data_IF_084261958552
#
_entry.id   IF_084261958552
#
_cell.length_a   1.000
_cell.length_b   1.000
_cell.length_c   1.000
_cell.angle_alpha   90.00
_cell.angle_beta   90.00
_cell.angle_gamma   90.00
#
_symmetry.space_group_name_H-M   'P 1'
#
loop_
_entity.id
_entity.type
_entity.pdbx_description
1 polymer ?
#
# COMPACT_ATOMS: atom_id res chain seq x y z
N UNK A 1 67.31 -0.59 13.69
CA UNK A 1 66.36 0.50 13.62
C UNK A 1 67.05 0.87 11.88
N UNK A 2 65.60 0.49 10.90
CA UNK A 2 64.65 0.64 10.75
C UNK A 2 64.19 1.42 9.57
N UNK A 3 62.66 1.29 9.29
CA UNK A 3 62.06 1.60 7.92
C UNK A 3 62.24 0.03 6.77
N UNK A 4 62.24 -0.62 6.98
CA UNK A 4 60.79 -1.73 5.78
C UNK A 4 59.12 -0.80 5.74
N UNK A 5 59.56 -0.40 4.84
CA UNK A 5 58.09 0.80 3.91
C UNK A 5 57.37 -0.67 3.46
N UNK A 6 56.29 -0.14 4.06
CA UNK A 6 54.93 -0.57 3.47
C UNK A 6 54.44 -0.57 1.75
N UNK A 7 55.16 -1.68 1.03
CA UNK A 7 54.60 -1.48 -0.02
C UNK A 7 53.28 -2.43 -0.45
N UNK A 8 51.97 -2.21 -0.14
CA UNK A 8 50.85 -3.00 -0.47
C UNK A 8 51.40 -3.22 -1.82
N UNK A 9 50.58 -4.17 -1.98
CA UNK A 9 50.75 -4.91 -3.46
C UNK A 9 49.80 -4.32 -4.60
N UNK A 10 50.59 -3.02 -5.40
CA UNK A 10 49.60 -2.49 -6.51
C UNK A 10 49.07 -3.16 -7.75
N UNK A 11 50.37 -4.35 -8.01
CA UNK A 11 50.22 -4.96 -9.38
C UNK A 11 48.58 -6.34 -9.12
N UNK A 12 47.95 -6.18 -8.84
CA UNK A 12 46.82 -7.02 -9.20
C UNK A 12 45.60 -6.24 -9.39
N UNK A 13 45.53 -4.84 -9.06
CA UNK A 13 44.36 -3.67 -9.85
C UNK A 13 44.17 -3.54 -11.33
N UNK A 14 45.38 -3.42 -11.92
CA UNK A 14 45.52 -3.07 -13.25
C UNK A 14 45.29 -4.81 -14.13
N UNK A 15 45.58 -5.56 -13.21
CA UNK A 15 45.53 -7.19 -14.02
C UNK A 15 44.10 -7.29 -14.18
N UNK A 16 43.58 -7.13 -12.85
CA UNK A 16 42.21 -7.45 -12.81
C UNK A 16 40.97 -6.45 -14.07
N UNK A 17 41.65 -4.93 -13.66
CA UNK A 17 41.13 -4.16 -15.11
C UNK A 17 41.24 -4.61 -16.11
N UNK A 18 42.49 -4.89 -16.51
CA UNK A 18 42.64 -5.49 -17.72
C UNK A 18 42.06 -6.38 -18.40
N UNK A 19 41.34 -7.96 -17.68
CA UNK A 19 41.02 -8.78 -17.50
C UNK A 19 39.17 -8.27 -18.03
N UNK A 20 38.77 -7.74 -16.97
CA UNK A 20 37.66 -7.08 -16.76
C UNK A 20 37.47 -6.34 -18.29
N UNK A 21 38.13 -5.84 -18.85
CA UNK A 21 38.47 -5.14 -20.28
C UNK A 21 38.46 -5.62 -21.13
N UNK A 22 39.14 -6.91 -21.00
CA UNK A 22 39.31 -8.14 -21.84
C UNK A 22 38.30 -8.83 -22.35
N UNK A 23 37.25 -9.69 -20.80
CA UNK A 23 36.33 -9.55 -20.62
C UNK A 23 35.08 -9.00 -21.87
N UNK A 24 35.38 -7.86 -21.30
CA UNK A 24 34.21 -6.53 -21.92
C UNK A 24 34.54 -6.74 -23.71
N UNK A 25 36.07 -7.00 -23.96
CA UNK A 25 36.30 -6.78 -25.33
C UNK A 25 36.10 -8.30 -25.63
N UNK A 26 35.44 -9.78 -25.35
CA UNK A 26 35.22 -10.88 -25.84
C UNK A 26 34.22 -11.16 -26.39
N UNK A 27 33.33 -10.34 -25.12
CA UNK A 27 31.58 -10.82 -24.89
C UNK A 27 30.54 -9.60 -25.68
N UNK A 28 31.53 -8.34 -26.40
CA UNK A 28 30.94 -7.28 -26.99
C UNK A 28 29.84 -6.47 -26.55
N UNK A 29 29.64 -6.75 -24.98
CA UNK A 29 28.79 -5.59 -24.00
C UNK A 29 30.05 -5.07 -23.03
N UNK A 30 29.63 -3.43 -22.68
CA UNK A 30 30.14 -2.78 -22.41
C UNK A 30 29.55 -2.92 -20.98
N UNK A 31 30.52 -3.89 -20.25
CA UNK A 31 30.91 -3.92 -18.70
C UNK A 31 31.06 -2.00 -17.89
N UNK A 32 30.07 -1.68 -17.46
CA UNK A 32 29.77 -0.46 -17.23
C UNK A 32 31.64 -0.12 -16.04
N UNK A 33 32.06 0.66 -16.01
CA UNK A 33 33.10 0.69 -15.15
C UNK A 33 33.04 0.85 -13.89
N UNK A 34 33.15 -0.04 -12.80
CA UNK A 34 32.82 -0.37 -11.16
C UNK A 34 33.19 0.83 -10.45
N UNK A 35 32.54 1.76 -10.54
CA UNK A 35 32.94 2.66 -9.72
C UNK A 35 32.20 2.60 -8.26
N UNK A 36 33.43 2.37 -7.08
CA UNK A 36 32.56 2.27 -5.73
C UNK A 36 31.76 1.03 -5.44
N UNK A 37 32.75 -0.02 -5.62
CA UNK A 37 32.03 -1.28 -4.87
C UNK A 37 31.00 -1.72 -5.54
N UNK A 38 30.29 -2.15 -6.83
CA UNK A 38 29.34 -3.00 -7.07
C UNK A 38 29.88 -3.96 -8.56
N UNK A 39 29.60 -4.99 -8.32
CA UNK A 39 29.43 -6.03 -9.51
C UNK A 39 28.49 -6.26 -9.98
N UNK A 40 28.29 -5.90 -11.14
CA UNK A 40 27.13 -5.90 -11.68
C UNK A 40 26.74 -6.63 -13.19
N UNK A 41 26.26 -8.00 -13.45
CA UNK A 41 26.80 -8.53 -14.62
C UNK A 41 25.35 -9.15 -14.83
N UNK A 42 24.11 -8.55 -14.81
CA UNK A 42 22.49 -9.01 -14.65
C UNK A 42 22.32 -8.47 -16.32
N UNK A 43 21.57 -9.73 -16.80
CA UNK A 43 21.01 -9.43 -17.95
C UNK A 43 22.16 -9.56 -19.17
N UNK A 44 22.93 -10.93 -19.22
CA UNK A 44 24.53 -10.84 -20.12
C UNK A 44 24.53 -12.59 -20.56
N UNK A 45 23.43 -12.90 -20.42
CA UNK A 45 23.17 -14.72 -20.80
C UNK A 45 24.55 -15.33 -20.53
N UNK A 46 25.17 -15.24 -19.63
CA UNK A 46 26.52 -15.71 -19.47
C UNK A 46 25.87 -17.22 -18.61
N UNK A 47 26.75 -18.43 -18.81
CA UNK A 47 26.80 -19.66 -18.33
C UNK A 47 27.73 -20.15 -17.27
N UNK A 48 27.76 -21.02 -16.70
CA UNK A 48 28.54 -21.88 -15.93
C UNK A 48 29.78 -22.29 -16.41
N UNK A 49 30.29 -21.71 -17.83
CA UNK A 49 31.81 -21.56 -18.06
C UNK A 49 32.45 -20.24 -17.87
N UNK A 50 31.70 -19.24 -17.51
CA UNK A 50 31.82 -18.22 -16.71
C UNK A 50 32.21 -18.16 -15.37
N UNK A 51 31.24 -18.80 -14.40
CA UNK A 51 31.36 -19.31 -12.67
C UNK A 51 33.01 -18.88 -12.39
N UNK A 52 33.85 -19.65 -13.07
CA UNK A 52 35.17 -19.52 -12.55
C UNK A 52 35.63 -18.13 -12.53
N UNK A 53 35.58 -17.43 -13.58
CA UNK A 53 35.80 -15.78 -13.66
C UNK A 53 34.68 -15.33 -12.94
N UNK A 54 33.55 -15.28 -12.86
CA UNK A 54 32.70 -14.66 -11.77
C UNK A 54 33.40 -14.52 -10.24
N UNK A 55 33.55 -16.19 -9.82
CA UNK A 55 34.13 -16.32 -8.74
C UNK A 55 35.27 -15.35 -8.25
N UNK A 56 36.32 -15.64 -9.02
CA UNK A 56 37.80 -14.33 -8.83
C UNK A 56 37.65 -13.25 -9.18
N UNK A 57 36.61 -12.30 -10.02
CA UNK A 57 36.40 -11.39 -9.49
C UNK A 57 35.72 -10.82 -8.67
N UNK A 58 35.25 -11.75 -8.44
CA UNK A 58 34.64 -11.50 -6.45
C UNK A 58 35.79 -11.44 -5.10
N UNK A 59 36.62 -12.54 -5.78
CA UNK A 59 37.39 -12.74 -4.52
C UNK A 59 38.39 -11.76 -4.86
N UNK A 60 39.17 -11.01 -6.34
CA UNK A 60 39.84 -9.74 -6.29
C UNK A 60 39.26 -8.46 -5.76
N UNK A 61 38.03 -8.22 -5.51
CA UNK A 61 37.25 -7.14 -5.28
C UNK A 61 36.57 -7.27 -3.57
N UNK A 62 36.89 -8.49 -2.83
CA UNK A 62 36.35 -8.66 -1.59
C UNK A 62 36.54 -8.31 -0.55
N UNK A 63 37.28 -6.79 -0.50
CA UNK A 63 37.49 -5.95 0.29
C UNK A 63 36.94 -4.98 0.14
N UNK A 64 36.15 -4.49 -0.84
CA UNK A 64 35.42 -3.36 -1.28
C UNK A 64 34.37 -3.98 -2.09
N UNK A 65 33.77 -5.27 -2.37
CA UNK A 65 32.69 -5.26 -2.73
C UNK A 65 31.14 -4.90 -2.02
N UNK A 66 30.62 -4.72 -1.99
CA UNK A 66 29.17 -4.34 -1.53
C UNK A 66 27.62 -4.61 -2.31
N UNK A 67 27.81 -4.88 -3.13
CA UNK A 67 27.10 -5.49 -4.30
C UNK A 67 27.44 -6.43 -5.30
N UNK A 68 26.70 -7.78 -5.60
CA UNK A 68 26.98 -8.69 -6.21
C UNK A 68 25.65 -9.09 -7.11
N UNK A 69 25.80 -7.99 -8.51
CA UNK A 69 24.49 -8.55 -9.19
C UNK A 69 24.97 -9.57 -10.23
N UNK A 70 24.40 -10.70 -10.24
CA UNK A 70 24.10 -11.92 -11.62
C UNK A 70 23.33 -11.93 -12.04
N UNK A 71 21.87 -11.34 -11.70
CA UNK A 71 20.67 -12.20 -12.10
C UNK A 71 20.59 -12.24 -13.72
N UNK A 72 19.12 -12.98 -13.75
CA UNK A 72 18.79 -12.68 -15.34
C UNK A 72 19.62 -12.98 -16.33
N UNK A 73 20.49 -13.79 -15.71
CA UNK A 73 21.73 -15.30 -16.45
C UNK A 73 21.40 -17.12 -16.60
N UNK A 74 21.80 -16.97 -17.50
CA UNK A 74 22.07 -18.79 -17.18
C UNK A 74 23.06 -19.91 -16.58
N UNK A 75 23.78 -19.07 -15.23
CA UNK A 75 24.11 -19.99 -14.36
C UNK A 75 23.19 -21.02 -14.09
N UNK A 76 23.89 -22.13 -13.74
CA UNK A 76 23.49 -23.07 -13.28
C UNK A 76 23.99 -23.24 -11.88
N UNK A 77 24.34 -24.71 -11.31
CA UNK A 77 24.97 -25.52 -10.54
C UNK A 77 26.60 -24.66 -10.16
N UNK A 78 27.18 -24.85 -11.39
CA UNK A 78 28.79 -24.57 -11.41
C UNK A 78 29.07 -23.06 -10.85
N UNK A 79 27.74 -21.91 -11.14
CA UNK A 79 28.61 -20.58 -10.36
C UNK A 79 28.23 -20.74 -8.69
N UNK A 80 27.73 -21.20 -8.11
CA UNK A 80 27.25 -21.44 -6.75
C UNK A 80 28.37 -22.40 -6.49
N UNK A 81 28.77 -23.32 -6.90
CA UNK A 81 30.16 -23.87 -6.60
C UNK A 81 31.18 -23.11 -6.84
N UNK A 82 31.40 -22.53 -8.09
CA UNK A 82 32.57 -21.71 -7.64
C UNK A 82 33.03 -20.58 -6.56
N UNK A 83 31.86 -19.78 -6.53
CA UNK A 83 31.54 -19.06 -5.17
C UNK A 83 31.91 -19.55 -4.08
N UNK A 84 31.03 -20.82 -3.73
CA UNK A 84 31.49 -21.58 -2.41
C UNK A 84 32.69 -22.26 -2.37
N UNK A 85 33.60 -22.20 -3.14
CA UNK A 85 35.18 -23.06 -2.95
C UNK A 85 36.16 -21.70 -3.22
N UNK A 86 35.47 -20.78 -3.54
CA UNK A 86 36.45 -19.38 -3.16
C UNK A 86 37.74 -19.52 -2.12
N UNK A 87 38.79 -19.11 -2.03
CA UNK A 87 39.71 -18.88 -1.23
C UNK A 87 39.66 -17.70 -0.37
N UNK A 88 39.02 -16.93 -0.20
CA UNK A 88 38.71 -16.04 0.27
C UNK A 88 37.96 -16.28 1.50
N UNK A 89 38.31 -15.80 2.67
CA UNK A 89 37.62 -16.56 3.93
C UNK A 89 36.24 -15.63 3.83
N UNK A 90 36.39 -14.19 3.97
CA UNK A 90 35.35 -13.11 4.53
C UNK A 90 35.40 -12.05 3.28
N UNK A 91 33.94 -12.11 3.04
CA UNK A 91 33.35 -10.90 2.45
C UNK A 91 32.45 -9.51 3.17
N UNK A 92 33.60 -8.57 3.81
CA UNK A 92 33.52 -8.01 5.17
C UNK A 92 32.37 -6.89 4.95
N UNK A 93 31.97 -6.31 3.59
CA UNK A 93 31.08 -5.78 2.99
C UNK A 93 30.40 -5.75 2.15
N UNK A 94 30.11 -6.78 2.00
CA UNK A 94 29.26 -7.36 0.89
C UNK A 94 27.86 -7.23 1.73
N UNK A 95 26.82 -6.21 1.20
CA UNK A 95 25.45 -6.30 2.24
C UNK A 95 24.42 -6.62 1.22
N UNK A 96 24.97 -6.68 -0.27
CA UNK A 96 23.37 -7.27 -1.62
C UNK A 96 23.89 -8.32 -1.97
N UNK A 97 23.08 -9.47 -2.44
CA UNK A 97 23.66 -10.41 -3.52
C UNK A 97 22.14 -10.58 -4.24
N UNK A 98 22.35 -10.54 -5.38
CA UNK A 98 21.22 -10.98 -6.21
C UNK A 98 22.19 -11.61 -7.44
N UNK A 99 21.06 -12.81 -7.27
CA UNK A 99 20.99 -14.07 -7.91
C UNK A 99 19.86 -14.33 -8.95
N UNK A 100 18.97 -14.00 -8.94
CA UNK A 100 17.36 -14.07 -9.53
C UNK A 100 18.10 -14.70 -10.56
N UNK A 101 16.94 -14.87 -11.13
CA UNK A 101 16.42 -15.77 -12.70
C UNK A 101 17.88 -16.16 -13.23
N UNK A 102 18.24 -17.37 -12.47
CA UNK A 102 19.21 -17.91 -12.94
C UNK A 102 18.37 -19.74 -13.20
N UNK A 103 19.26 -20.70 -13.16
CA UNK A 103 19.28 -22.14 -13.57
C UNK A 103 19.54 -22.83 -12.43
N UNK A 104 19.86 -22.05 -10.91
CA UNK A 104 20.22 -22.87 -9.35
C UNK A 104 19.11 -24.10 -9.07
N UNK A 105 19.66 -25.11 -8.99
CA UNK A 105 19.04 -25.93 -8.31
C UNK A 105 19.34 -26.20 -7.15
N UNK A 106 18.55 -27.44 -6.29
CA UNK A 106 19.35 -27.99 -5.21
C UNK A 106 20.72 -28.64 -4.92
N UNK A 107 21.33 -29.13 -6.24
CA UNK A 107 22.36 -29.88 -6.24
C UNK A 107 23.21 -28.52 -5.66
N UNK A 108 23.01 -27.43 -5.67
CA UNK A 108 24.35 -26.67 -5.37
C UNK A 108 23.90 -25.50 -4.81
N UNK A 109 23.07 -25.73 -3.57
CA UNK A 109 22.12 -25.53 -2.45
C UNK A 109 23.55 -25.03 -1.07
N UNK A 110 24.26 -26.40 -0.90
CA UNK A 110 25.28 -26.25 0.13
C UNK A 110 26.56 -25.20 -0.48
N UNK A 111 26.98 -24.76 -1.17
CA UNK A 111 27.67 -24.49 -1.98
C UNK A 111 27.27 -22.93 -1.47
N UNK A 112 26.10 -22.62 -2.38
CA UNK A 112 25.68 -21.02 -2.24
C UNK A 112 25.40 -21.16 -0.69
N UNK A 113 25.11 -21.84 -0.02
CA UNK A 113 25.10 -21.10 1.85
C UNK A 113 26.61 -20.96 2.02
N UNK A 114 27.24 -21.84 1.82
CA UNK A 114 28.78 -21.87 2.38
C UNK A 114 29.37 -20.61 1.39
N UNK A 115 28.88 -19.51 0.39
CA UNK A 115 29.38 -18.49 -0.13
C UNK A 115 28.55 -17.37 0.63
N UNK A 116 27.22 -17.33 0.89
CA UNK A 116 26.19 -16.40 1.72
C UNK A 116 26.36 -16.46 2.88
N UNK A 117 27.49 -17.19 4.07
CA UNK A 117 28.28 -17.51 5.26
C UNK A 117 29.48 -17.06 5.34
N UNK A 118 30.07 -16.28 4.27
CA UNK A 118 30.90 -15.53 4.04
C UNK A 118 31.58 -14.23 4.09
N UNK A 119 29.80 -13.83 4.14
CA UNK A 119 29.44 -12.27 4.13
C UNK A 119 28.72 -12.36 5.28
N UNK A 120 29.40 -11.55 6.55
CA UNK A 120 28.96 -11.19 7.51
C UNK A 120 27.97 -10.24 7.94
N UNK A 121 28.15 -8.99 6.82
CA UNK A 121 27.04 -7.92 6.27
C UNK A 121 25.95 -7.94 5.53
N UNK A 122 25.62 -9.10 5.56
CA UNK A 122 24.59 -9.40 4.36
C UNK A 122 23.16 -9.17 5.12
N UNK A 123 22.69 -8.56 4.38
CA UNK A 123 21.45 -7.29 4.23
C UNK A 123 20.46 -8.23 3.28
N UNK A 124 20.47 -8.23 2.18
CA UNK A 124 19.74 -8.49 1.11
C UNK A 124 19.85 -9.66 0.04
N UNK A 125 19.24 -10.85 0.09
CA UNK A 125 19.64 -11.66 -0.70
C UNK A 125 18.30 -12.14 -1.74
N UNK A 126 18.37 -11.90 -2.82
CA UNK A 126 17.47 -12.09 -4.19
C UNK A 126 18.11 -13.64 -4.82
N UNK A 127 17.20 -14.96 -4.44
CA UNK A 127 17.43 -16.19 -4.92
C UNK A 127 16.08 -16.60 -5.79
N UNK A 128 15.66 -15.53 -6.36
CA UNK A 128 13.67 -15.70 -7.02
C UNK A 128 14.44 -16.26 -7.98
N UNK A 129 13.24 -16.33 -8.99
CA UNK A 129 13.01 -17.32 -10.24
C UNK A 129 14.55 -18.10 -10.42
N UNK A 130 14.67 -19.38 -9.58
CA UNK A 130 15.30 -20.18 -9.97
C UNK A 130 14.49 -21.26 -9.60
N UNK A 131 15.41 -23.06 -9.58
CA UNK A 131 14.53 -24.20 -9.00
C UNK A 131 15.45 -24.61 -8.20
N UNK A 132 15.11 -23.69 -6.91
CA UNK A 132 15.28 -24.62 -5.20
C UNK A 132 14.12 -24.70 -4.98
N UNK A 133 14.51 -26.02 -4.67
CA UNK A 133 13.56 -27.02 -3.60
C UNK A 133 14.14 -26.93 -1.99
N UNK A 134 13.30 -28.17 -1.38
CA UNK A 134 13.18 -28.67 -0.21
C UNK A 134 14.66 -28.67 0.26
N UNK A 135 15.67 -29.25 -0.86
CA UNK A 135 16.92 -29.12 -0.26
C UNK A 135 17.84 -28.22 -0.05
N UNK A 136 17.46 -27.06 -0.98
CA UNK A 136 17.65 -25.17 -0.77
C UNK A 136 17.62 -24.51 0.34
N UNK A 137 15.61 -25.44 0.93
CA UNK A 137 15.31 -24.90 2.08
C UNK A 137 16.04 -25.00 3.17
N UNK A 138 16.32 -25.86 3.37
CA UNK A 138 17.00 -27.24 4.50
C UNK A 138 18.76 -26.50 5.00
N UNK A 139 19.39 -26.41 3.83
CA UNK A 139 20.37 -25.62 4.05
C UNK A 139 20.55 -24.13 4.22
N UNK A 140 19.55 -23.79 3.51
CA UNK A 140 19.24 -21.92 4.11
C UNK A 140 19.05 -22.03 5.57
N UNK A 141 18.22 -23.06 5.84
CA UNK A 141 17.38 -22.92 7.40
C UNK A 141 18.30 -23.22 8.18
N UNK A 142 19.53 -24.33 8.16
CA UNK A 142 20.60 -24.33 9.06
C UNK A 142 21.60 -23.05 9.17
N UNK A 143 21.56 -22.40 7.86
CA UNK A 143 22.69 -21.16 8.30
C UNK A 143 21.55 -19.53 8.65
N UNK A 144 20.55 -19.65 8.81
CA UNK A 144 19.73 -18.86 9.43
C UNK A 144 19.91 -18.76 11.03
N UNK A 145 19.90 -19.60 12.09
CA UNK A 145 20.57 -19.58 13.28
C UNK A 145 21.73 -20.33 13.85
N UNK A 146 22.27 -19.68 15.06
CA UNK A 146 22.38 -17.89 15.50
C UNK A 146 23.66 -17.19 15.00
N UNK A 147 24.40 -18.71 13.89
CA UNK A 147 25.66 -17.85 14.09
C UNK A 147 25.99 -17.15 12.23
N UNK A 148 25.44 -17.89 11.41
CA UNK A 148 24.87 -17.41 9.91
C UNK A 148 24.24 -16.33 9.89
N UNK A 149 24.20 -15.35 8.69
CA UNK A 149 23.40 -14.45 8.15
C UNK A 149 22.89 -13.56 9.12
N UNK A 150 23.36 -13.19 10.33
CA UNK A 150 23.23 -12.39 11.51
C UNK A 150 22.30 -11.03 11.05
N UNK A 151 22.74 -10.40 9.76
CA UNK A 151 22.48 -8.91 9.35
C UNK A 151 21.46 -8.91 8.51
N UNK A 152 20.75 -10.22 7.98
CA UNK A 152 19.77 -10.21 6.76
C UNK A 152 18.23 -9.67 7.25
N UNK A 153 17.94 -8.83 6.38
CA UNK A 153 16.76 -8.19 6.66
C UNK A 153 15.77 -8.35 5.48
N UNK A 154 16.57 -8.80 4.02
CA UNK A 154 15.55 -9.24 3.39
C UNK A 154 15.89 -10.36 3.08
N UNK A 155 15.09 -11.49 2.39
CA UNK A 155 14.95 -13.05 1.86
C UNK A 155 14.30 -13.14 0.80
N UNK A 156 13.99 -13.14 -0.61
CA UNK A 156 13.22 -13.34 -1.91
C UNK A 156 13.91 -14.80 -2.56
N UNK A 157 12.89 -15.64 -2.45
CA UNK A 157 12.71 -17.06 -3.04
C UNK A 157 12.18 -16.78 -3.43
N UNK A 158 11.06 -16.03 -4.34
CA UNK A 158 10.10 -16.60 -5.53
C UNK A 158 10.41 -16.60 -6.50
N UNK A 159 9.52 -17.66 -7.05
CA UNK A 159 9.26 -18.16 -8.01
C UNK A 159 10.66 -19.52 -7.92
N UNK A 160 10.37 -20.29 -7.45
CA UNK A 160 10.97 -21.61 -6.86
C UNK A 160 10.01 -22.84 -7.04
N UNK A 161 10.98 -23.88 -6.40
CA UNK A 161 9.74 -25.20 -5.84
C UNK A 161 9.85 -25.70 -4.21
N UNK A 162 10.15 -24.69 -4.10
CA UNK A 162 10.03 -24.78 -1.96
C UNK A 162 9.38 -26.23 -1.97
N UNK A 163 7.87 -25.75 -2.24
CA UNK A 163 6.10 -26.81 -1.55
C UNK A 163 6.61 -26.05 -0.33
N UNK A 164 5.92 -26.75 0.26
CA UNK A 164 5.43 -27.12 2.13
C UNK A 164 6.07 -27.40 3.18
N UNK A 165 6.86 -28.38 2.61
CA UNK A 165 8.32 -28.77 3.47
C UNK A 165 9.27 -28.08 3.08
N UNK A 166 9.36 -27.23 2.03
CA UNK A 166 10.53 -26.42 1.95
C UNK A 166 10.20 -24.85 2.74
N UNK A 167 9.06 -24.42 2.80
CA UNK A 167 8.62 -23.26 3.67
C UNK A 167 8.86 -23.75 4.87
N UNK A 168 7.93 -24.59 5.20
CA UNK A 168 7.77 -25.01 6.70
C UNK A 168 9.61 -25.03 7.35
N UNK A 169 10.32 -25.66 6.84
CA UNK A 169 11.53 -25.20 7.53
C UNK A 169 12.57 -24.31 7.65
N UNK A 170 12.13 -23.30 6.34
CA UNK A 170 12.64 -21.61 6.35
C UNK A 170 11.48 -20.97 8.00
N UNK A 171 10.25 -20.82 7.96
CA UNK A 171 9.22 -20.97 8.81
C UNK A 171 10.13 -21.33 10.05
N UNK A 172 10.42 -22.67 10.20
CA UNK A 172 11.12 -23.28 11.38
C UNK A 172 12.22 -22.43 12.47
N UNK A 173 13.19 -22.20 11.32
CA UNK A 173 14.33 -21.62 11.35
C UNK A 173 13.84 -20.11 11.49
N UNK A 174 13.45 -19.50 11.15
CA UNK A 174 13.12 -18.33 11.28
C UNK A 174 12.47 -17.70 12.96
N UNK A 175 11.32 -18.85 13.13
CA UNK A 175 10.70 -19.02 14.55
C UNK A 175 11.75 -19.11 15.59
N UNK A 176 12.60 -19.63 15.23
CA UNK A 176 13.70 -19.92 16.51
C UNK A 176 15.31 -18.37 16.21
N UNK A 177 14.60 -18.18 15.43
CA UNK A 177 15.96 -16.75 14.92
C UNK A 177 15.70 -15.22 15.69
N UNK A 178 16.97 -15.22 16.66
CA UNK A 178 16.28 -13.67 17.66
C UNK A 178 16.90 -12.41 16.89
N UNK A 179 17.36 -12.46 15.38
CA UNK A 179 17.54 -11.31 14.65
C UNK A 179 16.74 -11.13 13.54
N UNK A 180 16.10 -9.65 13.38
CA UNK A 180 15.00 -9.47 12.83
C UNK A 180 15.28 -9.52 11.18
N UNK A 181 14.69 -10.84 10.94
CA UNK A 181 14.25 -10.27 9.29
C UNK A 181 13.21 -9.85 9.42
N UNK A 182 13.18 -8.64 8.21
CA UNK A 182 12.25 -8.07 8.16
C UNK A 182 11.40 -8.14 7.22
N UNK A 183 11.75 -8.74 5.75
CA UNK A 183 10.56 -8.76 4.52
C UNK A 183 11.27 -10.24 4.12
N UNK A 184 10.43 -11.53 3.60
CA UNK A 184 10.49 -12.73 3.19
C UNK A 184 9.18 -12.76 2.08
N UNK A 185 9.82 -13.00 0.81
CA UNK A 185 8.99 -12.97 -0.21
C UNK A 185 9.58 -14.27 -0.63
N UNK A 186 8.06 -15.43 -0.94
CA UNK A 186 7.96 -16.24 -1.13
C UNK A 186 6.66 -17.05 -2.08
N UNK A 187 6.26 -15.82 -2.97
CA UNK A 187 5.56 -15.72 -4.09
C UNK A 187 6.34 -17.06 -4.73
N UNK A 188 4.75 -17.62 -5.41
CA UNK A 188 4.94 -18.88 -6.73
C UNK A 188 5.97 -19.45 -6.28
N UNK A 189 5.65 -20.01 -5.32
CA UNK A 189 6.44 -21.39 -4.66
C UNK A 189 5.39 -23.04 -4.64
N UNK A 190 4.67 -22.83 -5.40
CA UNK A 190 3.31 -23.55 -4.74
C UNK A 190 2.84 -24.17 -3.48
N UNK A 191 2.31 -23.11 -2.52
CA UNK A 191 2.65 -23.43 -1.62
C UNK A 191 1.00 -23.47 -1.14
N UNK A 192 0.47 -24.62 -0.12
CA UNK A 192 -1.01 -24.87 -0.18
C UNK A 192 -1.55 -24.48 1.61
N UNK A 193 -2.50 -24.78 1.64
CA UNK A 193 -2.74 -24.38 3.09
C UNK A 193 -1.89 -24.87 4.48
N UNK A 194 -1.37 -26.20 4.16
CA UNK A 194 -0.19 -26.32 5.12
C UNK A 194 1.05 -25.83 5.42
N UNK A 195 1.52 -25.06 4.26
CA UNK A 195 2.34 -24.31 4.64
C UNK A 195 2.01 -22.91 5.16
N UNK A 196 0.24 -22.17 4.66
CA UNK A 196 -0.10 -21.52 5.35
C UNK A 196 -0.26 -21.29 7.01
N UNK A 197 -0.45 -22.95 7.78
CA UNK A 197 0.26 -22.97 8.83
C UNK A 197 1.93 -22.42 9.64
N UNK A 198 2.51 -23.12 8.89
CA UNK A 198 3.72 -22.77 8.50
C UNK A 198 4.43 -21.33 9.28
N UNK A 199 3.64 -20.67 7.88
CA UNK A 199 3.58 -19.29 7.57
C UNK A 199 3.15 -18.49 8.77
N UNK A 200 1.40 -18.65 9.29
CA UNK A 200 1.09 -18.18 10.38
C UNK A 200 1.59 -18.21 11.87
N UNK A 201 2.72 -19.56 11.79
CA UNK A 201 3.39 -19.79 13.52
C UNK A 201 4.46 -18.64 13.38
N UNK A 202 5.40 -18.76 12.25
CA UNK A 202 6.40 -17.95 12.42
C UNK A 202 5.91 -16.18 12.48
N UNK A 203 4.85 -15.88 11.68
CA UNK A 203 4.29 -14.75 11.94
C UNK A 203 3.77 -14.24 13.09
N UNK A 204 3.59 -15.00 13.96
CA UNK A 204 3.27 -14.78 15.54
C UNK A 204 4.45 -15.03 16.28
N UNK A 205 5.24 -15.68 15.84
CA UNK A 205 6.64 -15.80 16.71
C UNK A 205 8.27 -14.75 16.24
N UNK A 206 7.61 -14.05 14.92
CA UNK A 206 9.00 -13.48 14.56
C UNK A 206 8.74 -12.09 14.40
N UNK A 207 9.70 -11.31 14.22
CA UNK A 207 9.77 -9.71 14.22
C UNK A 207 9.71 -9.06 12.14
N UNK A 208 8.62 -10.13 11.43
CA UNK A 208 8.75 -9.77 10.16
C UNK A 208 7.57 -8.61 9.58
N UNK A 209 7.67 -7.80 9.25
CA UNK A 209 7.28 -6.44 8.65
C UNK A 209 6.15 -6.79 7.56
N UNK A 210 7.20 -7.50 6.59
CA UNK A 210 6.68 -7.82 4.97
C UNK A 210 6.25 -9.01 5.25
N UNK A 211 5.26 -10.14 4.57
CA UNK A 211 5.25 -11.18 3.93
C UNK A 211 4.53 -10.91 2.55
N UNK A 212 5.40 -11.67 1.51
CA UNK A 212 4.71 -11.60 0.02
C UNK A 212 4.86 -12.91 0.04
N UNK A 213 3.19 -13.81 -0.39
CA UNK A 213 2.87 -14.89 -0.37
C UNK A 213 2.01 -14.95 -1.80
N UNK A 214 1.97 -14.34 -2.47
CA UNK A 214 1.11 -14.30 -4.01
C UNK A 214 1.72 -15.08 -4.65
N UNK A 215 0.75 -15.80 -5.42
CA UNK A 215 0.88 -16.65 -6.67
C UNK A 215 1.29 -17.96 -6.23
N UNK A 216 0.62 -18.29 -4.79
CA UNK A 216 0.68 -19.65 -4.50
C UNK A 216 -0.92 -20.37 -4.65
N UNK A 217 -0.60 -21.05 -3.51
CA UNK A 217 -1.79 -22.03 -3.61
C UNK A 217 -2.83 -22.35 -2.32
N UNK A 218 -2.81 -20.80 -1.79
CA UNK A 218 -3.12 -20.91 -0.35
C UNK A 218 -4.53 -20.68 -0.20
N UNK A 219 -5.71 -21.98 0.16
CA UNK A 219 -6.98 -21.59 0.22
C UNK A 219 -7.04 -21.17 1.41
N UNK A 220 -8.66 -21.45 2.20
CA UNK A 220 -9.21 -20.66 2.94
C UNK A 220 -8.73 -20.96 4.49
N UNK A 221 -8.15 -22.82 4.47
CA UNK A 221 -7.68 -22.76 5.77
C UNK A 221 -6.16 -21.94 5.86
N UNK A 222 -5.16 -22.05 5.19
CA UNK A 222 -3.93 -21.48 4.90
C UNK A 222 -4.45 -19.88 5.59
N UNK A 223 -5.18 -19.15 4.79
CA UNK A 223 -5.42 -18.11 5.02
C UNK A 223 -5.90 -17.39 6.25
N UNK A 224 -7.06 -18.62 6.70
CA UNK A 224 -7.36 -18.29 7.99
C UNK A 224 -6.70 -18.30 9.53
N UNK A 225 -5.76 -19.28 9.03
CA UNK A 225 -4.60 -19.39 9.91
C UNK A 225 -3.46 -17.89 9.84
N UNK A 226 -3.05 -17.91 8.66
CA UNK A 226 -2.40 -16.41 8.93
C UNK A 226 -3.10 -15.25 8.90
N UNK A 227 -4.52 -15.02 9.27
CA UNK A 227 -5.48 -14.19 10.03
C UNK A 227 -5.45 -14.02 11.27
N UNK A 228 -5.39 -15.43 11.48
CA UNK A 228 -5.75 -15.65 12.94
C UNK A 228 -4.48 -14.92 13.45
N UNK A 229 -2.88 -15.64 12.92
CA UNK A 229 -1.15 -14.62 13.36
C UNK A 229 -1.28 -13.60 13.47
N UNK A 230 -2.11 -12.61 12.17
CA UNK A 230 -2.16 -11.25 12.39
C UNK A 230 -2.33 -10.53 13.46
N UNK A 231 -3.14 -10.84 14.45
CA UNK A 231 -3.75 -10.76 15.55
C UNK A 231 -2.78 -10.85 16.35
N UNK A 232 -1.81 -11.66 16.52
CA UNK A 232 -1.01 -11.87 17.18
C UNK A 232 0.30 -11.13 16.84
N UNK A 233 1.08 -10.76 15.98
CA UNK A 233 2.20 -10.28 15.79
C UNK A 233 1.96 -8.71 15.92
N UNK A 234 3.35 -7.91 16.52
CA UNK A 234 3.00 -6.70 16.56
C UNK A 234 4.51 -5.92 15.58
N UNK A 235 4.43 -6.57 14.61
CA UNK A 235 5.23 -6.17 14.03
C UNK A 235 5.01 -6.16 12.46
N UNK A 236 4.03 -6.83 11.94
CA UNK A 236 3.88 -7.14 10.38
C UNK A 236 3.06 -5.94 9.86
N UNK A 237 3.46 -5.23 8.88
CA UNK A 237 2.93 -3.62 8.32
C UNK A 237 2.34 -4.27 6.87
N UNK A 238 2.80 -5.26 6.28
CA UNK A 238 2.59 -5.67 4.70
C UNK A 238 2.41 -7.05 4.72
N UNK A 239 1.43 -7.39 4.21
CA UNK A 239 1.07 -8.90 3.50
C UNK A 239 0.44 -9.23 2.13
N UNK A 240 1.20 -10.02 1.42
CA UNK A 240 0.22 -10.02 0.36
C UNK A 240 0.31 -11.27 -0.25
N UNK A 241 -0.84 -11.50 -0.52
CA UNK A 241 -1.79 -12.92 -0.60
C UNK A 241 -2.52 -12.99 -2.03
N UNK A 242 -2.20 -11.81 -2.73
CA UNK A 242 -3.02 -12.19 -4.26
C UNK A 242 -2.69 -13.05 -5.02
N UNK A 243 -3.46 -13.56 -5.76
CA UNK A 243 -3.43 -14.96 -6.89
C UNK A 243 -3.02 -16.05 -6.05
N UNK A 244 -3.89 -16.31 -5.34
CA UNK A 244 -3.91 -17.66 -3.98
C UNK A 244 -5.30 -18.13 -4.44
N UNK A 245 -5.75 -19.05 -3.71
CA UNK A 245 -6.86 -19.88 -3.85
C UNK A 245 -7.71 -19.60 -2.83
N UNK A 246 -7.78 -18.31 -2.27
CA UNK A 246 -8.37 -17.87 -1.26
C UNK A 246 -9.88 -17.87 -1.45
N UNK A 247 -10.72 -18.10 -0.87
CA UNK A 247 -12.29 -18.34 -0.90
C UNK A 247 -12.89 -17.37 -0.34
N UNK A 248 -14.08 -17.10 -0.53
CA UNK A 248 -14.90 -16.32 0.53
C UNK A 248 -14.79 -16.62 2.64
N UNK A 249 -14.76 -17.64 2.79
CA UNK A 249 -14.49 -18.20 4.18
C UNK A 249 -12.71 -17.57 4.70
N UNK A 250 -12.12 -17.63 3.87
CA UNK A 250 -10.80 -17.21 4.19
C UNK A 250 -10.31 -15.45 4.02
N UNK A 251 -11.55 -15.07 3.39
CA UNK A 251 -11.37 -13.18 3.40
C UNK A 251 -12.27 -13.14 5.29
N UNK A 252 -13.30 -13.69 4.88
CA UNK A 252 -14.16 -13.57 5.70
C UNK A 252 -13.42 -13.59 7.23
N UNK A 253 -12.30 -14.39 7.23
CA UNK A 253 -11.18 -14.49 8.79
C UNK A 253 -10.75 -13.35 8.82
N UNK A 254 -10.18 -12.77 7.61
CA UNK A 254 -9.37 -11.56 7.77
C UNK A 254 -10.12 -10.46 8.02
N UNK A 255 -11.42 -10.60 7.60
CA UNK A 255 -12.80 -9.36 7.71
C UNK A 255 -13.08 -9.27 9.52
N UNK A 256 -12.63 -10.27 9.94
CA UNK A 256 -13.32 -10.77 11.50
C UNK A 256 -12.16 -10.08 12.57
N UNK A 257 -10.65 -10.34 12.12
CA UNK A 257 -9.53 -9.77 12.69
C UNK A 257 -9.50 -8.58 12.53
N UNK A 258 -9.87 -8.14 11.53
CA UNK A 258 -9.88 -6.58 11.30
C UNK A 258 -10.71 -5.92 12.32
N UNK A 259 -12.16 -6.09 12.29
CA UNK A 259 -12.91 -5.77 12.88
C UNK A 259 -12.82 -6.38 14.70
N UNK A 260 -12.44 -6.49 15.20
CA UNK A 260 -12.28 -7.35 16.40
C UNK A 260 -10.69 -6.62 16.88
N UNK A 261 -9.56 -6.19 15.89
CA UNK A 261 -9.03 -5.09 16.86
C UNK A 261 -8.22 -4.10 16.00
N UNK A 262 -9.03 -2.79 16.11
CA UNK A 262 -9.48 -1.78 15.07
C UNK A 262 -8.32 -0.55 15.73
N UNK A 263 -7.49 -1.25 16.61
CA UNK A 263 -6.01 -0.48 16.70
C UNK A 263 -4.74 -0.94 16.55
N UNK A 264 -5.03 -2.19 15.66
CA UNK A 264 -3.91 -2.72 14.70
C UNK A 264 -3.88 -1.94 13.34
N UNK A 265 -2.73 -0.92 12.97
CA UNK A 265 -2.81 -0.72 11.80
C UNK A 265 -2.27 -1.21 10.58
N UNK A 266 -2.56 -1.95 9.72
CA UNK A 266 -1.75 -2.46 8.59
C UNK A 266 -1.38 -1.72 7.50
N UNK A 267 -0.45 -1.75 6.85
CA UNK A 267 -0.38 -0.83 5.64
C UNK A 267 -0.63 -1.18 4.44
N UNK A 268 -0.30 -2.71 4.39
CA UNK A 268 -0.87 -3.35 3.57
C UNK A 268 -1.08 -4.67 3.39
N UNK A 269 -2.15 -5.02 2.63
CA UNK A 269 -3.08 -6.26 2.86
C UNK A 269 -3.88 -6.53 1.62
N UNK A 270 -2.96 -7.58 0.47
CA UNK A 270 -3.44 -7.54 -0.77
C UNK A 270 -4.09 -8.72 -1.02
N UNK A 271 -5.57 -9.14 -1.19
CA UNK A 271 -6.03 -10.49 -1.24
C UNK A 271 -6.77 -10.28 -2.94
N UNK A 272 -5.99 -9.30 -3.53
CA UNK A 272 -6.83 -9.69 -4.97
C UNK A 272 -6.70 -10.43 -5.79
N UNK A 273 -7.27 -11.09 -7.02
CA UNK A 273 -6.48 -12.26 -7.78
C UNK A 273 -7.00 -13.60 -7.58
N UNK A 274 -7.84 -13.68 -5.69
CA UNK A 274 -8.30 -14.83 -5.20
C UNK A 274 -9.55 -15.12 -5.88
N UNK A 275 -10.18 -16.47 -5.59
CA UNK A 275 -11.27 -16.91 -6.20
C UNK A 275 -12.59 -16.66 -5.13
N UNK A 276 -12.69 -15.53 -4.98
CA UNK A 276 -13.95 -14.81 -4.19
C UNK A 276 -14.70 -13.57 -4.64
N UNK A 277 -15.69 -13.29 -4.32
CA UNK A 277 -16.33 -12.12 -4.96
C UNK A 277 -15.39 -10.72 -4.82
N UNK A 278 -15.56 -10.16 -5.66
CA UNK A 278 -14.47 -8.83 -5.41
C UNK A 278 -15.00 -8.19 -4.46
N UNK A 279 -16.51 -7.99 -4.21
CA UNK A 279 -17.16 -6.90 -3.55
C UNK A 279 -16.91 -7.45 -1.75
N UNK A 280 -16.56 -8.83 -1.55
CA UNK A 280 -16.09 -8.97 0.03
C UNK A 280 -14.42 -8.58 -0.35
N UNK A 281 -12.94 -8.80 -0.95
CA UNK A 281 -12.07 -8.03 -1.20
C UNK A 281 -12.31 -6.48 -0.90
N UNK A 282 -12.94 -5.78 -1.71
CA UNK A 282 -13.55 -4.88 -1.29
C UNK A 282 -13.80 -3.73 -0.26
N UNK A 283 -14.63 -5.23 0.56
CA UNK A 283 -15.03 -4.93 2.09
C UNK A 283 -13.61 -4.84 2.92
N UNK A 284 -12.78 -5.76 2.35
CA UNK A 284 -11.74 -5.83 3.84
C UNK A 284 -10.46 -4.62 3.48
N UNK A 285 -10.91 -4.22 1.91
CA UNK A 285 -10.02 -3.26 1.76
C UNK A 285 -10.92 -1.68 2.33
N UNK A 286 -12.21 -1.61 2.53
CA UNK A 286 -13.00 -0.81 3.13
C UNK A 286 -12.80 -1.12 4.69
N UNK A 287 -12.84 -1.70 5.17
CA UNK A 287 -12.71 -1.98 6.33
C UNK A 287 -11.35 -1.17 7.16
N UNK A 288 -10.05 -2.11 6.12
CA UNK A 288 -8.66 -1.17 6.48
C UNK A 288 -9.05 -0.16 5.99
N UNK A 289 -9.24 0.58 4.85
CA UNK A 289 -9.70 2.20 4.68
C UNK A 289 -10.27 3.08 6.08
N UNK A 290 -11.63 2.17 6.21
CA UNK A 290 -12.45 2.92 7.44
C UNK A 290 -11.41 2.87 9.11
N UNK A 291 -10.25 1.99 8.82
CA UNK A 291 -9.77 1.91 10.29
C UNK A 291 -8.30 2.61 10.16
N UNK A 292 -8.05 3.03 8.50
CA UNK A 292 -6.78 3.92 8.39
C UNK A 292 -7.35 5.61 7.94
N UNK A 293 -8.48 5.30 8.18
CA UNK A 293 -9.39 6.76 8.28
C UNK A 293 -9.38 7.45 9.98
N UNK A 294 -9.88 6.35 10.87
CA UNK A 294 -9.60 6.20 12.18
C UNK A 294 -8.06 6.63 12.71
N UNK A 295 -7.34 5.65 11.88
CA UNK A 295 -6.21 5.42 12.41
C UNK A 295 -4.69 7.06 12.32
N UNK A 296 -5.41 7.19 10.95
CA UNK A 296 -5.22 9.32 10.91
C UNK A 296 -5.20 10.04 12.25
N UNK A 297 -5.50 9.30 13.36
CA UNK A 297 -6.49 9.79 14.42
C UNK A 297 -6.09 9.70 15.75
N UNK A 298 -4.82 9.32 15.72
CA UNK A 298 -3.82 9.39 17.50
C UNK A 298 -3.50 11.22 17.42
N UNK A 299 -3.53 12.06 16.49
CA UNK A 299 -3.37 13.51 16.30
C UNK A 299 -4.00 14.06 15.34
N UNK A 300 -5.67 14.00 15.17
CA UNK A 300 -6.48 15.08 14.68
C UNK A 300 -6.41 16.25 15.94
N UNK A 301 -5.94 16.83 16.12
CA UNK A 301 -6.31 18.17 17.31
C UNK A 301 -7.86 18.00 17.17
N UNK A 302 -8.46 18.86 18.42
CA UNK A 302 -9.58 19.29 18.81
C UNK A 302 -9.93 20.36 17.63
N UNK A 303 -9.98 20.25 16.61
CA UNK A 303 -10.30 21.03 15.59
C UNK A 303 -11.96 20.50 14.47
N UNK A 304 -13.11 20.52 14.51
CA UNK A 304 -13.89 20.23 13.93
C UNK A 304 -13.99 20.26 12.58
N UNK A 305 -12.82 19.93 11.73
CA UNK A 305 -12.75 19.83 10.03
C UNK A 305 -12.00 18.79 10.14
N UNK A 306 -12.48 18.09 8.70
CA UNK A 306 -11.96 16.75 8.43
C UNK A 306 -11.13 16.70 6.87
N UNK A 307 -10.03 16.84 6.48
CA UNK A 307 -9.86 16.56 5.55
C UNK A 307 -9.59 15.26 4.27
N UNK A 308 -10.59 15.19 3.37
CA UNK A 308 -10.57 13.90 2.79
C UNK A 308 -10.36 14.35 1.54
N UNK A 309 -10.06 15.37 0.65
CA UNK A 309 -9.10 15.96 -0.63
C UNK A 309 -8.87 14.58 -1.50
N UNK A 310 -9.00 14.06 -2.24
CA UNK A 310 -8.36 13.00 -3.14
C UNK A 310 -7.28 13.14 -3.49
N UNK A 311 -6.36 14.05 -4.18
CA UNK A 311 -5.25 14.23 -3.82
C UNK A 311 -4.86 13.92 -2.54
N UNK A 312 -4.74 14.41 -1.38
CA UNK A 312 -4.38 13.87 -0.15
C UNK A 312 -4.68 12.73 0.28
N UNK A 313 -5.48 12.25 -0.21
CA UNK A 313 -5.92 10.48 -0.12
C UNK A 313 -5.21 9.54 -0.92
N UNK A 314 -5.22 9.90 -1.98
CA UNK A 314 -4.03 9.28 -3.14
C UNK A 314 -2.83 8.87 -2.67
N UNK A 315 -2.09 10.22 -2.37
CA UNK A 315 -0.84 9.87 -1.84
C UNK A 315 -0.33 9.28 -0.75
N UNK A 316 -1.81 9.11 0.39
CA UNK A 316 -1.68 7.92 1.44
C UNK A 316 -2.18 6.66 1.28
N UNK A 317 -3.17 6.47 0.64
CA UNK A 317 -3.89 5.43 0.27
C UNK A 317 -3.94 4.64 -1.06
N UNK A 318 -3.43 5.41 -2.26
CA UNK A 318 -3.35 4.97 -3.83
C UNK A 318 -4.76 5.13 -3.95
N UNK A 319 -6.12 6.00 -3.60
CA UNK A 319 -7.11 5.71 -3.78
C UNK A 319 -8.19 6.89 -4.05
N UNK A 320 -9.24 6.96 -4.51
CA UNK A 320 -10.18 8.00 -4.32
C UNK A 320 -11.33 7.40 -3.75
N UNK A 321 -12.15 8.55 -3.44
CA UNK A 321 -13.31 8.16 -2.80
C UNK A 321 -14.52 8.23 -4.06
N UNK A 322 -15.41 6.95 -4.20
CA UNK A 322 -16.08 6.34 -5.38
C UNK A 322 -17.56 6.24 -4.60
N UNK A 323 -17.96 5.83 -5.18
CA UNK A 323 -19.53 5.83 -4.54
C UNK A 323 -19.79 5.00 -3.98
N UNK A 324 -19.01 3.52 -3.77
CA UNK A 324 -19.04 2.40 -2.80
C UNK A 324 -18.16 2.84 -1.55
N UNK A 325 -16.99 3.42 -1.21
CA UNK A 325 -16.37 4.03 -0.41
C UNK A 325 -16.70 5.40 0.05
N UNK A 326 -17.68 5.90 -0.72
CA UNK A 326 -18.50 7.00 0.45
C UNK A 326 -19.61 6.38 0.65
N UNK A 327 -20.31 5.29 0.88
CA UNK A 327 -21.64 5.25 1.95
C UNK A 327 -20.50 4.39 3.31
N UNK A 328 -19.29 4.23 3.37
CA UNK A 328 -18.46 3.81 4.18
C UNK A 328 -17.73 5.51 4.97
N UNK A 329 -17.22 6.44 3.94
CA UNK A 329 -17.32 7.43 4.80
C UNK A 329 -18.44 7.75 5.35
N UNK A 330 -19.31 8.11 5.04
CA UNK A 330 -20.87 8.36 5.61
C UNK A 330 -21.05 7.88 7.22
N UNK A 331 -21.04 6.70 7.04
CA UNK A 331 -20.94 5.71 8.33
C UNK A 331 -19.71 6.26 9.37
N UNK A 332 -19.01 6.40 8.84
CA UNK A 332 -17.70 7.24 9.72
C UNK A 332 -17.98 8.80 10.26
N UNK A 333 -18.25 9.65 8.83
CA UNK A 333 -18.76 10.94 9.74
C UNK A 333 -20.04 10.64 10.74
N UNK A 334 -20.83 9.62 11.02
CA UNK A 334 -21.50 9.74 11.66
C UNK A 334 -21.33 9.44 13.11
N UNK A 335 -20.17 8.16 12.78
CA UNK A 335 -19.32 8.62 14.52
C UNK A 335 -18.46 9.57 15.01
N UNK A 336 -18.44 10.76 14.07
CA UNK A 336 -18.26 12.27 14.30
C UNK A 336 -19.16 13.34 14.70
N UNK A 337 -20.09 13.72 15.58
CA UNK A 337 -20.92 14.28 15.85
C UNK A 337 -20.57 15.51 16.05
N UNK A 338 -19.15 15.65 16.18
CA UNK A 338 -18.36 17.48 16.68
C UNK A 338 -17.59 17.41 14.98
N UNK A 339 -18.00 17.31 13.99
CA UNK A 339 -17.91 17.51 12.48
C UNK A 339 -18.51 19.21 12.62
N UNK A 340 -17.70 19.53 11.91
CA UNK A 340 -18.06 21.07 11.56
C UNK A 340 -17.59 21.49 9.84
N UNK A 341 -16.57 21.08 9.40
CA UNK A 341 -16.36 21.25 8.11
C UNK A 341 -15.80 20.07 7.57
N UNK A 342 -16.24 19.70 6.40
CA UNK A 342 -15.79 18.49 5.92
C UNK A 342 -15.85 18.79 4.58
N UNK A 343 -13.99 18.33 4.03
CA UNK A 343 -13.77 18.19 2.16
C UNK A 343 -13.46 17.36 2.16
N UNK A 344 -14.44 16.68 1.29
CA UNK A 344 -14.64 15.67 0.22
C UNK A 344 -14.55 16.09 -1.55
N UNK A 345 -13.48 17.36 -1.79
CA UNK A 345 -13.33 17.44 -2.61
C UNK A 345 -12.40 16.59 -3.52
N UNK A 346 -12.57 16.57 -5.22
CA UNK A 346 -11.46 16.27 -5.88
C UNK A 346 -11.55 14.39 -6.01
N UNK A 347 -12.56 14.04 -5.79
CA UNK A 347 -12.82 13.12 -5.65
C UNK A 347 -13.55 11.88 -6.77
N UNK A 348 -13.62 11.10 -6.60
CA UNK A 348 -14.51 9.97 -7.76
C UNK A 348 -15.99 9.59 -7.35
N UNK A 349 -16.46 10.56 -6.63
CA UNK A 349 -18.01 10.44 -6.20
C UNK A 349 -19.16 10.80 -7.19
N UNK A 350 -19.89 10.15 -7.54
CA UNK A 350 -21.23 9.87 -8.68
C UNK A 350 -22.52 10.30 -7.72
N UNK A 351 -23.52 9.99 -8.66
CA UNK A 351 -24.94 10.40 -7.58
C UNK A 351 -25.44 9.50 -6.92
N UNK A 352 -24.83 8.53 -6.99
CA UNK A 352 -25.15 7.30 -5.35
C UNK A 352 -24.37 7.97 -4.07
N UNK A 353 -23.00 8.19 -4.21
CA UNK A 353 -22.43 8.42 -3.14
C UNK A 353 -23.14 9.71 -2.81
N UNK A 354 -23.49 10.80 -3.97
CA UNK A 354 -24.35 12.42 -3.34
C UNK A 354 -25.43 11.82 -3.16
N UNK A 355 -26.50 10.96 -3.13
CA UNK A 355 -27.74 10.55 -2.30
C UNK A 355 -27.14 10.00 -1.10
N UNK A 356 -25.86 9.11 -0.52
CA UNK A 356 -25.68 8.93 0.55
C UNK A 356 -25.34 10.12 1.24
N UNK A 357 -24.63 11.37 0.89
CA UNK A 357 -24.22 12.34 1.70
C UNK A 357 -25.55 12.80 2.24
N UNK A 358 -26.39 13.03 1.27
CA UNK A 358 -27.82 13.67 1.10
C UNK A 358 -28.75 13.29 2.66
N UNK A 359 -28.56 11.44 2.69
CA UNK A 359 -29.04 11.07 3.71
C UNK A 359 -28.30 11.73 5.08
N UNK A 360 -26.76 11.24 5.01
CA UNK A 360 -25.97 12.29 5.77
C UNK A 360 -26.27 13.65 6.57
N UNK A 361 -26.21 14.22 5.61
CA UNK A 361 -27.25 15.79 6.34
C UNK A 361 -28.08 16.19 6.63
N UNK A 362 -29.62 14.85 5.96
CA UNK A 362 -30.96 14.72 6.68
C UNK A 362 -30.70 15.04 8.27
N UNK A 363 -29.83 14.06 8.55
CA UNK A 363 -29.70 13.07 10.03
C UNK A 363 -28.21 14.49 10.81
N UNK A 364 -27.51 15.05 10.77
CA UNK A 364 -26.71 15.69 10.88
C UNK A 364 -26.75 16.65 11.13
N UNK A 365 -26.74 16.99 12.63
CA UNK A 365 -27.14 18.20 13.14
C UNK A 365 -25.94 18.90 13.41
N UNK A 366 -24.82 19.11 13.07
CA UNK A 366 -23.59 19.45 13.41
C UNK A 366 -22.54 20.14 12.10
N UNK A 367 -22.90 20.06 11.16
CA UNK A 367 -21.73 20.21 10.43
C UNK A 367 -22.27 21.28 9.33
N UNK A 368 -21.38 22.22 9.19
CA UNK A 368 -21.82 23.61 8.74
C UNK A 368 -21.28 23.80 7.13
N UNK A 369 -19.88 23.02 6.93
CA UNK A 369 -19.53 23.43 6.00
C UNK A 369 -19.04 21.75 4.84
N UNK A 370 -19.56 21.49 3.93
CA UNK A 370 -19.33 20.79 3.18
C UNK A 370 -18.55 21.26 1.55
N UNK A 371 -17.46 20.80 1.24
CA UNK A 371 -16.92 20.37 0.22
C UNK A 371 -17.16 19.17 -0.48
N UNK A 372 -17.89 19.19 -2.09
CA UNK A 372 -18.04 18.30 -2.65
C UNK A 372 -17.23 18.16 -4.36
N UNK A 373 -16.47 19.79 -4.01
CA UNK A 373 -15.85 20.61 -5.75
C UNK A 373 -14.95 19.00 -6.06
N UNK A 374 -15.27 19.17 -7.78
CA UNK A 374 -14.17 18.35 -8.29
C UNK A 374 -14.28 17.46 -8.30
N UNK A 375 -15.57 16.45 -8.59
CA UNK A 375 -16.83 15.78 -8.55
C UNK A 375 -17.02 15.33 -9.52
N UNK A 376 -18.24 13.64 -9.57
CA UNK A 376 -18.83 13.94 -10.77
C UNK A 376 -20.02 13.28 -10.78
N UNK A 377 -20.66 14.47 -9.56
CA UNK A 377 -22.33 14.34 -9.33
C UNK A 377 -22.62 14.91 -10.73
N UNK A 378 -23.80 14.70 -10.91
CA UNK A 378 -25.32 15.11 -12.24
C UNK A 378 -26.65 15.58 -11.51
N UNK A 379 -27.34 16.27 -12.38
CA UNK A 379 -28.52 16.38 -11.54
C UNK A 379 -28.82 15.31 -10.73
N UNK A 380 -29.05 14.17 -11.10
CA UNK A 380 -29.63 12.91 -10.77
C UNK A 380 -29.08 12.84 -8.64
N UNK A 381 -27.51 13.01 -8.92
CA UNK A 381 -27.26 13.61 -7.28
C UNK A 381 -27.42 14.82 -6.63
N UNK A 382 -27.47 15.83 -7.47
CA UNK A 382 -27.65 17.20 -7.04
C UNK A 382 -29.10 16.75 -6.30
N UNK A 383 -30.26 16.52 -6.92
CA UNK A 383 -31.29 16.19 -6.46
C UNK A 383 -31.48 15.23 -4.88
N UNK A 384 -30.70 13.78 -5.20
CA UNK A 384 -30.32 13.10 -3.85
C UNK A 384 -29.78 14.16 -2.40
N UNK A 385 -28.83 15.17 -2.75
CA UNK A 385 -28.12 15.90 -2.23
C UNK A 385 -29.35 17.35 -1.31
N UNK A 386 -30.20 17.83 -2.38
CA UNK A 386 -31.07 18.70 -2.13
C UNK A 386 -32.69 18.12 -1.27
N UNK A 387 -32.56 16.87 -1.27
CA UNK A 387 -33.28 16.25 -0.30
C UNK A 387 -33.13 16.38 1.29
N UNK A 388 -31.64 16.05 1.18
CA UNK A 388 -30.44 16.30 2.49
C UNK A 388 -30.92 17.65 2.78
N UNK A 389 -30.87 18.86 2.31
CA UNK A 389 -30.70 19.84 2.38
C UNK A 389 -32.29 20.46 2.94
N UNK A 390 -33.42 19.76 2.44
CA UNK A 390 -35.06 20.24 2.78
C UNK A 390 -35.06 20.28 4.08
N UNK A 391 -34.49 19.40 4.99
CA UNK A 391 -34.71 19.09 6.37
C UNK A 391 -33.38 19.63 7.14
N UNK A 392 -32.17 19.72 6.58
CA UNK A 392 -31.32 19.60 7.70
C UNK A 392 -30.82 21.38 7.54
N UNK A 393 -30.65 21.77 9.14
CA UNK A 393 -30.51 23.12 9.51
C UNK A 393 -29.32 23.91 10.45
N UNK A 394 -27.88 23.08 10.11
CA UNK A 394 -26.70 23.05 10.47
C UNK A 394 -25.90 23.97 9.08
N UNK A 395 -25.98 23.27 8.10
CA UNK A 395 -24.90 23.60 7.03
C UNK A 395 -25.52 25.14 6.60
N UNK A 396 -24.02 26.00 6.63
CA UNK A 396 -24.30 27.22 6.05
C UNK A 396 -23.27 27.40 5.11
N UNK A 397 -22.33 26.24 4.85
CA UNK A 397 -21.78 26.57 3.00
C UNK A 397 -21.78 25.07 2.26
N UNK A 398 -21.68 25.04 1.05
CA UNK A 398 -22.01 23.69 0.71
C UNK A 398 -20.86 23.99 -0.84
N UNK A 399 -20.08 23.47 -0.96
CA UNK A 399 -19.34 23.74 -2.64
C UNK A 399 -19.42 22.29 -3.53
N UNK A 400 -20.01 22.64 -4.70
CA UNK A 400 -19.85 21.60 -5.50
C UNK A 400 -19.80 22.02 -6.65
N UNK A 401 -18.67 22.71 -6.31
CA UNK A 401 -18.22 23.42 -8.01
C UNK A 401 -17.41 22.46 -8.66
N UNK A 402 -17.06 22.58 -9.88
CA UNK A 402 -16.22 21.52 -10.56
C UNK A 402 -16.83 20.17 -10.76
N UNK A 403 -18.05 19.98 -10.69
CA UNK A 403 -19.11 18.89 -10.74
C UNK A 403 -19.39 18.58 -12.53
N UNK A 404 -20.89 17.71 -12.82
CA UNK A 404 -21.48 17.71 -14.02
C UNK A 404 -23.03 18.20 -13.72
N UNK A 405 -23.29 19.22 -13.06
CA UNK A 405 -24.59 19.82 -12.81
C UNK A 405 -24.99 20.52 -13.52
N UNK A 406 -26.02 20.16 -14.37
CA UNK A 406 -26.68 21.08 -15.56
C UNK A 406 -27.69 22.47 -14.39
N UNK A 407 -28.76 22.79 -15.52
CA UNK A 407 -29.42 23.94 -14.88
C UNK A 407 -30.71 23.17 -13.86
N UNK A 408 -31.34 21.96 -14.25
CA UNK A 408 -31.95 21.18 -13.11
C UNK A 408 -31.49 20.95 -11.90
N UNK A 409 -29.81 20.16 -11.66
CA UNK A 409 -29.91 20.36 -10.78
C UNK A 409 -29.35 21.61 -9.69
N UNK A 410 -28.70 22.27 -10.29
CA UNK A 410 -28.26 23.96 -9.90
C UNK A 410 -29.51 24.50 -8.93
N UNK A 411 -30.53 24.62 -10.33
CA UNK A 411 -32.20 24.74 -9.30
C UNK A 411 -32.59 24.08 -8.36
N UNK A 412 -32.57 22.81 -8.70
CA UNK A 412 -32.67 21.62 -7.50
C UNK A 412 -32.90 22.08 -5.99
N UNK A 413 -31.03 22.44 -6.20
CA UNK A 413 -29.96 22.94 -4.78
C UNK A 413 -31.01 24.27 -3.90
N UNK A 414 -30.42 25.00 -5.74
CA UNK A 414 -31.43 26.46 -5.03
C UNK A 414 -32.62 26.32 -4.25
N UNK A 415 -33.44 26.17 -5.16
CA UNK A 415 -34.92 25.88 -4.68
C UNK A 415 -35.41 25.31 -3.72
N UNK A 416 -34.35 24.29 -3.04
CA UNK A 416 -35.00 23.18 -1.97
C UNK A 416 -33.87 24.27 -0.72
N UNK A 417 -33.30 25.05 -0.83
CA UNK A 417 -32.55 25.78 0.27
C UNK A 417 -33.59 26.79 0.35
N UNK A 418 -34.67 27.73 -0.78
CA UNK A 418 -35.42 28.36 -0.08
C UNK A 418 -36.92 27.79 0.70
N UNK A 419 -37.10 26.28 0.11
CA UNK A 419 -38.75 25.47 0.56
C UNK A 419 -37.94 25.37 2.23
N UNK A 420 -36.73 24.89 2.55
CA UNK A 420 -36.47 24.64 4.14
C UNK A 420 -36.62 26.23 5.00
N UNK A 421 -37.30 26.51 5.93
CA UNK A 421 -37.55 27.70 6.45
C UNK A 421 -36.59 27.83 7.64
N UNK A 422 -35.83 26.43 8.04
CA UNK A 422 -34.94 26.16 8.91
C UNK A 422 -33.78 26.05 8.51
N UNK A 423 -33.40 26.47 7.00
CA UNK A 423 -32.06 26.39 6.82
C UNK A 423 -31.45 27.72 7.11
N UNK A 424 -29.95 27.29 7.47
CA UNK A 424 -29.08 28.16 7.44
C UNK A 424 -27.63 28.63 6.58
N UNK A 425 -28.59 27.93 5.94
CA UNK A 425 -27.52 27.77 4.14
C UNK A 425 -27.39 29.17 3.62
N UNK A 426 -26.39 29.77 3.72
CA UNK A 426 -25.67 31.21 3.41
C UNK A 426 -25.00 30.88 1.84
N UNK A 427 -24.53 29.96 1.72
CA UNK A 427 -23.40 30.34 -0.23
C UNK A 427 -23.55 28.63 -0.50
N UNK A 428 -23.75 28.72 -1.61
CA UNK A 428 -23.68 27.56 -2.57
C UNK A 428 -22.49 27.76 -3.79
N UNK A 429 -21.41 27.13 -4.22
CA UNK A 429 -20.93 27.47 -4.67
C UNK A 429 -20.60 25.93 -5.81
N UNK A 430 -21.23 26.56 -7.23
CA UNK A 430 -21.91 25.99 -8.57
C UNK A 430 -21.00 26.33 -9.33
N UNK A 431 -19.80 27.02 -9.53
CA UNK A 431 -19.01 27.29 -10.25
C UNK A 431 -18.14 25.97 -10.93
N UNK A 432 -18.14 26.16 -12.46
CA UNK A 432 -17.30 25.37 -13.16
C UNK A 432 -18.02 23.83 -13.47
N UNK A 433 -19.59 23.91 -13.31
CA UNK A 433 -20.42 22.60 -13.35
C UNK A 433 -21.03 23.06 -15.19
N UNK A 434 -22.02 22.17 -15.63
CA UNK A 434 -22.71 22.25 -16.89
C UNK A 434 -23.77 22.94 -17.15
N UNK A 435 -24.25 23.77 -16.11
CA UNK A 435 -25.43 24.88 -16.22
C UNK A 435 -25.01 26.05 -17.40
N UNK A 436 -26.33 26.55 -17.67
CA UNK A 436 -25.77 27.02 -18.93
C UNK A 436 -26.21 28.83 -18.09
N UNK A 437 -26.12 30.04 -18.49
CA UNK A 437 -26.60 31.07 -18.45
C UNK A 437 -27.90 31.67 -18.28
N UNK A 438 -28.37 31.07 -18.36
CA UNK A 438 -30.08 30.62 -17.95
C UNK A 438 -30.39 29.96 -16.74
N UNK A 439 -29.34 29.13 -16.14
CA UNK A 439 -29.58 28.18 -14.86
C UNK A 439 -28.74 29.39 -13.97
N UNK A 440 -27.83 29.51 -14.51
CA UNK A 440 -27.44 31.01 -13.77
C UNK A 440 -28.20 32.73 -12.97
N UNK A 441 -29.31 32.82 -14.39
CA UNK A 441 -29.93 33.80 -13.66
C UNK A 441 -31.46 33.20 -12.79
N UNK A 442 -31.63 31.89 -12.83
CA UNK A 442 -32.26 31.07 -12.36
C UNK A 442 -31.90 31.00 -10.52
N UNK A 443 -31.07 30.67 -10.87
CA UNK A 443 -30.37 30.57 -9.48
C UNK A 443 -30.43 32.32 -8.61
N UNK A 444 -29.93 33.43 -9.45
CA UNK A 444 -29.84 34.71 -9.33
C UNK A 444 -31.44 34.94 -8.57
N UNK A 445 -32.16 34.86 -9.63
CA UNK A 445 -33.79 35.18 -9.40
C UNK A 445 -34.08 34.61 -7.90
N UNK A 446 -33.74 33.29 -7.73
CA UNK A 446 -34.21 32.41 -6.53
C UNK A 446 -33.41 33.05 -5.36
N UNK A 447 -32.52 33.47 -5.55
CA UNK A 447 -31.40 33.99 -4.13
C UNK A 447 -31.74 35.38 -3.57
N UNK A 448 -32.21 36.36 -4.79
CA UNK A 448 -32.82 37.70 -4.97
C UNK A 448 -34.13 37.21 -4.14
N UNK A 449 -34.70 36.40 -4.57
CA UNK A 449 -36.10 36.34 -4.21
C UNK A 449 -35.98 36.00 -2.56
N UNK A 450 -35.44 34.59 -2.29
CA UNK A 450 -34.72 34.75 -0.64
C UNK A 450 -34.66 36.20 -0.47
N UNK A 451 -33.79 36.70 -0.32
CA UNK A 451 -32.96 37.97 0.10
C UNK A 451 -34.02 39.13 0.12
N UNK A 452 -35.25 39.39 -0.68
CA UNK A 452 -36.68 40.03 -0.60
C UNK A 452 -37.70 39.44 0.41
N UNK A 453 -37.99 38.19 0.58
CA UNK A 453 -38.95 37.22 1.50
C UNK A 453 -38.10 37.11 3.18
N UNK A 454 -36.79 37.08 3.36
CA UNK A 454 -36.07 37.38 4.50
C UNK A 454 -36.73 39.28 4.97
N UNK A 455 -36.20 40.33 3.71
CA UNK A 455 -36.49 41.27 4.48
C UNK A 455 -37.58 41.89 4.34
N UNK A 456 -39.11 41.26 3.90
CA UNK A 456 -40.18 41.27 4.05
C UNK A 456 -40.94 40.55 5.53
N UNK A 457 -39.91 39.54 5.83
CA UNK A 457 -40.34 38.79 7.69
C UNK A 457 -39.97 39.87 8.61
N UNK A 458 -38.80 41.16 8.39
CA UNK A 458 -37.98 41.84 9.26
C UNK A 458 -39.09 42.96 8.93
N UNK A 459 -40.01 43.16 8.16
CA UNK A 459 -40.81 44.46 8.21
C UNK A 459 -41.97 44.17 8.80
N UNK A 460 -42.22 44.60 10.35
CA UNK A 460 -42.87 44.48 11.21
C UNK A 460 -44.84 44.73 10.62
N UNK A 461 -45.81 44.27 10.48
CA UNK A 461 -47.07 44.44 10.30
C UNK A 461 -47.94 45.85 10.15
N UNK A 462 -48.26 46.58 9.38
CA UNK A 462 -48.75 47.56 9.51
C UNK A 462 -50.14 47.37 10.12
N UNK A 463 -50.06 47.75 11.04
CA UNK A 463 -51.05 48.34 12.39
C UNK A 463 -52.37 49.49 12.07
N UNK A 464 -53.05 48.99 11.42
CA UNK A 464 -54.38 49.91 10.96
C UNK A 464 -55.21 50.06 12.87
N UNK A 465 -54.38 51.13 13.22
CA UNK A 465 -55.34 51.31 14.45
C UNK A 465 -56.55 51.85 14.21
N UNK A 466 -57.34 50.82 15.07
CA UNK A 466 -59.01 51.51 14.92
C UNK A 466 -59.92 52.01 16.17
N UNK A 467 -58.74 52.42 16.83
CA UNK A 467 -59.33 53.03 17.93
C UNK A 467 -59.73 54.65 17.92
N UNK A 468 -59.75 55.13 17.03
CA UNK A 468 -59.75 56.99 17.44
C UNK A 468 -61.53 57.36 16.73
N UNK A 469 -62.69 56.45 17.00
CA UNK A 469 -64.11 57.19 17.01
C UNK A 469 -64.99 56.37 18.40
N UNK A 470 -64.77 57.40 19.54
CA UNK A 470 -65.64 57.38 20.35
C UNK A 470 -66.01 58.21 21.76
N UNK A 471 -66.59 58.94 21.46
CA UNK A 471 -66.85 59.85 22.90
C UNK A 471 -66.20 61.45 22.25
N UNK A 472 -66.91 62.17 22.37
CA UNK A 472 -67.39 63.39 22.74
C UNK A 472 -68.76 64.08 21.76
#
# INVERSE_FOLDING_TARGET
MGSSDNAKPTFHVEAAKKRVKELTKETMVSVPEGTGGSLALSDHQLGDPFSVHVSLAVEWNASLLTVLDVSFNKFADGLARALGDMTTPHLPVLHTVNLSSNNFTDASSDALVRFLNKAPALTHVDLSLNHLGMSCAKHLAAALPPQGLKALVSLDLSSNKLLDDGCDLICHALTSRKNALQSLTLSMNLLTDAAGIGLANMVAASSIRQLVVSGNLIGDYGASAIAFAMDRSTHLDALYLDGNAIGPPGVFAFLNILRSNPGKSYQVLCLDDNPTDQALIDQVSQTRLSHMLHACHPSCPVSGSLDLHGPHLFQQLDAYIDDALCKTTVRLLRSFPQLLDVNLSDNVIADCGALAIGFYLALNPTLTRLNLSGNQITDVGAFGLAKGLLVNSSLTELHVGSNRLGDAGVSSIYATSFDNKKSVLATIHVKGNLHSSEGDTIVHAIVQSKALATQLQEATPVVLDLSYVATS
#
